data_IF_231857926284
#
_entry.id   IF_231857926284
#
_cell.length_a   1.000
_cell.length_b   1.000
_cell.length_c   1.000
_cell.angle_alpha   90.00
_cell.angle_beta   90.00
_cell.angle_gamma   90.00
#
_symmetry.space_group_name_H-M   'P 1'
#
loop_
_entity.id
_entity.type
_entity.pdbx_description
1 polymer ?
#
# COMPACT_ATOMS: atom_id res chain seq x y z
N UNK A 1 -16.03 6.74 -1.57
CA UNK A 1 -14.41 6.41 -0.76
C UNK A 1 -15.34 4.82 -0.60
N UNK A 2 -14.94 3.59 -1.41
CA UNK A 2 -15.32 2.48 -1.25
C UNK A 2 -14.41 1.87 -0.05
N UNK A 3 -15.27 1.22 1.36
CA UNK A 3 -14.30 0.53 2.21
C UNK A 3 -13.90 -0.86 1.98
N UNK A 4 -12.46 -0.59 2.36
CA UNK A 4 -12.28 -1.88 2.12
C UNK A 4 -12.65 -2.84 2.50
N UNK A 5 -13.74 -2.60 3.97
CA UNK A 5 -14.87 -3.71 4.58
C UNK A 5 -16.00 -4.37 2.99
N UNK A 6 -16.08 -3.64 1.99
CA UNK A 6 -16.63 -4.23 1.31
C UNK A 6 -16.28 -5.27 -0.19
N UNK A 7 -14.78 -4.93 -0.05
CA UNK A 7 -13.83 -6.24 -0.83
C UNK A 7 -13.78 -7.15 0.01
N UNK A 8 -13.79 -7.14 1.45
CA UNK A 8 -13.56 -8.00 2.19
C UNK A 8 -15.26 -7.98 3.10
N UNK A 9 -16.04 -8.60 2.79
CA UNK A 9 -17.48 -8.55 3.37
C UNK A 9 -17.48 -10.34 4.48
N UNK A 10 -16.83 -11.09 3.93
CA UNK A 10 -16.38 -12.18 4.33
C UNK A 10 -15.14 -12.30 4.84
N UNK A 11 -15.07 -11.85 5.72
CA UNK A 11 -13.11 -11.82 6.30
C UNK A 11 -12.66 -13.09 6.55
N UNK A 12 -13.26 -14.17 6.61
CA UNK A 12 -12.87 -15.35 6.64
C UNK A 12 -12.65 -16.30 5.49
N UNK A 13 -13.02 -15.68 3.92
CA UNK A 13 -13.04 -16.13 2.43
C UNK A 13 -11.38 -15.46 2.12
N UNK A 14 -11.24 -14.34 2.22
CA UNK A 14 -9.91 -13.57 1.08
C UNK A 14 -8.54 -14.51 1.53
N UNK A 15 -8.21 -14.16 3.02
CA UNK A 15 -7.04 -14.63 3.86
C UNK A 15 -6.90 -15.20 4.37
N UNK A 16 -8.01 -16.87 5.21
CA UNK A 16 -8.38 -17.25 6.14
C UNK A 16 -7.62 -16.95 7.19
N UNK A 17 -7.67 -15.33 7.46
CA UNK A 17 -6.71 -14.58 8.87
C UNK A 17 -7.69 -14.01 9.89
N UNK A 18 -7.90 -14.83 10.73
CA UNK A 18 -8.48 -14.06 12.08
C UNK A 18 -8.08 -12.29 12.18
N UNK A 19 -9.02 -11.57 11.16
CA UNK A 19 -8.81 -9.74 11.33
C UNK A 19 -8.61 -8.84 12.80
N UNK A 20 -8.96 -10.10 14.07
CA UNK A 20 -8.33 -9.45 15.28
C UNK A 20 -7.05 -9.17 15.63
N UNK A 21 -6.23 -10.00 15.19
CA UNK A 21 -4.69 -10.01 15.00
C UNK A 21 -3.93 -9.24 14.19
N UNK A 22 -4.60 -8.63 12.85
CA UNK A 22 -3.96 -7.87 11.69
C UNK A 22 -4.17 -6.04 12.51
N UNK A 23 -3.23 -5.43 12.61
CA UNK A 23 -2.47 -4.23 13.43
C UNK A 23 -1.98 -3.49 12.08
N UNK A 24 -1.98 -2.40 12.30
CA UNK A 24 -0.89 -1.21 11.35
C UNK A 24 0.64 -1.47 11.55
N UNK A 25 1.33 -1.85 10.18
CA UNK A 25 2.27 -3.00 10.09
C UNK A 25 2.19 -4.21 9.28
N UNK A 26 1.05 -4.71 9.55
CA UNK A 26 0.89 -5.80 9.72
C UNK A 26 1.25 -6.69 7.83
N UNK A 27 2.16 -7.75 7.62
CA UNK A 27 1.75 -8.22 6.27
C UNK A 27 1.13 -9.35 6.01
N UNK A 28 -0.05 -9.28 5.28
CA UNK A 28 -0.66 -10.51 4.78
C UNK A 28 -0.31 -11.11 3.73
N UNK A 29 -0.42 -12.16 3.63
CA UNK A 29 0.13 -13.66 2.53
C UNK A 29 -1.18 -13.88 1.81
N UNK A 30 -0.95 -13.18 0.45
CA UNK A 30 -2.66 -14.12 -0.36
C UNK A 30 -2.46 -15.69 -0.17
N UNK A 31 -3.84 -16.22 -0.13
CA UNK A 31 -3.61 -17.50 0.21
C UNK A 31 -3.38 -18.38 -1.48
N UNK A 32 -2.65 -19.74 -1.43
CA UNK A 32 -2.15 -20.16 -2.70
C UNK A 32 -3.08 -20.16 -4.10
N UNK A 33 -4.49 -20.34 -3.41
CA UNK A 33 -5.54 -20.01 -4.39
C UNK A 33 -6.48 -19.25 -4.19
N UNK A 34 -5.96 -18.23 -4.05
CA UNK A 34 -6.75 -17.17 -4.21
C UNK A 34 -7.38 -16.86 -6.09
N UNK A 35 -9.18 -16.91 -5.80
CA UNK A 35 -9.52 -16.90 -7.42
C UNK A 35 -9.41 -15.31 -7.78
N UNK A 36 -9.15 -14.00 -6.68
CA UNK A 36 -9.64 -12.84 -6.95
C UNK A 36 -7.90 -12.66 -7.59
N UNK A 37 -8.09 -12.05 -9.38
CA UNK A 37 -7.15 -11.65 -10.13
C UNK A 37 -6.15 -10.93 -9.56
N UNK A 38 -6.39 -9.17 -8.38
CA UNK A 38 -5.90 -8.30 -7.69
C UNK A 38 -5.01 -8.62 -6.72
N UNK A 39 -5.50 -9.90 -5.92
CA UNK A 39 -5.16 -10.46 -5.05
C UNK A 39 -4.39 -12.12 -4.73
N UNK A 40 -4.18 -12.60 -6.20
CA UNK A 40 -3.37 -13.90 -6.26
C UNK A 40 -2.39 -13.42 -6.45
N UNK A 41 -1.43 -14.12 -5.45
CA UNK A 41 -0.07 -14.03 -4.88
C UNK A 41 0.67 -12.75 -4.16
N UNK A 42 -0.71 -12.02 -3.43
CA UNK A 42 -0.33 -10.94 -3.23
C UNK A 42 0.53 -10.91 -1.56
N UNK A 43 1.26 -10.00 -1.78
CA UNK A 43 1.62 -9.27 -0.29
C UNK A 43 0.85 -8.06 -0.17
N UNK A 44 0.49 -8.12 0.53
CA UNK A 44 -0.56 -7.26 1.26
C UNK A 44 -0.17 -6.54 2.68
N UNK A 45 0.55 -4.86 2.86
CA UNK A 45 0.93 -4.08 4.06
C UNK A 45 0.09 -3.47 4.17
N UNK A 46 -0.33 -3.46 4.98
CA UNK A 46 -1.59 -2.76 6.54
C UNK A 46 -1.03 -1.55 6.59
N UNK A 47 -1.41 -0.14 6.07
CA UNK A 47 -1.15 1.04 6.70
C UNK A 47 -1.92 1.97 7.84
N UNK A 48 -3.57 1.47 7.77
CA UNK A 48 -4.01 1.53 8.55
C UNK A 48 -5.00 0.81 9.16
N UNK A 49 -5.43 0.45 10.48
CA UNK A 49 -6.19 -0.08 10.81
C UNK A 49 -7.49 0.28 11.79
N UNK A 50 -8.35 0.99 11.28
CA UNK A 50 -9.62 0.95 11.97
C UNK A 50 -10.67 0.45 12.48
N UNK A 51 -11.43 0.14 13.31
CA UNK A 51 -12.84 -0.69 13.71
C UNK A 51 -14.18 0.25 12.81
N UNK A 52 -13.89 1.24 12.98
CA UNK A 52 -15.12 1.83 12.23
C UNK A 52 -14.92 2.09 10.44
N UNK A 53 -13.67 3.18 10.37
CA UNK A 53 -13.47 3.26 8.79
C UNK A 53 -12.92 2.16 8.35
N UNK A 54 -12.84 0.86 8.58
CA UNK A 54 -11.80 -0.26 7.79
C UNK A 54 -10.77 -0.09 7.78
N UNK A 55 -10.03 -1.22 7.33
CA UNK A 55 -8.65 -1.02 6.97
C UNK A 55 -8.06 -0.80 5.46
N UNK A 56 -6.77 -0.11 5.62
CA UNK A 56 -6.02 0.79 4.27
C UNK A 56 -4.62 -0.39 4.13
N UNK A 57 -4.81 -0.85 3.21
CA UNK A 57 -3.28 -1.37 2.76
C UNK A 57 -3.04 -1.24 1.27
N UNK A 58 -1.91 -2.17 1.15
CA UNK A 58 -1.25 -1.68 -0.29
C UNK A 58 -0.53 -3.30 -0.58
N UNK A 59 -0.98 -3.95 -2.16
CA UNK A 59 -0.26 -4.33 -2.96
C UNK A 59 1.51 -4.47 -3.05
N UNK A 60 2.37 -5.29 -2.40
CA UNK A 60 3.40 -4.65 -2.41
C UNK A 60 4.73 -5.34 -3.53
N UNK A 61 4.19 -7.10 -4.31
CA UNK A 61 4.79 -7.36 -4.95
C UNK A 61 4.37 -7.81 -6.49
N UNK A 62 3.63 -6.94 -6.84
CA UNK A 62 2.85 -6.76 -8.45
C UNK A 62 3.55 -5.39 -9.29
N UNK A 63 4.79 -5.54 -9.94
CA UNK A 63 5.63 -4.90 -10.66
C UNK A 63 4.49 -4.29 -11.90
N UNK A 64 4.26 -3.00 -12.02
CA UNK A 64 3.33 -2.83 -13.54
C UNK A 64 3.81 -2.93 -14.84
N UNK A 65 5.13 -2.69 -14.52
CA UNK A 65 6.02 -2.75 -15.81
C UNK A 65 6.39 -1.48 -15.97
N UNK A 66 6.01 -0.48 -15.79
CA UNK A 66 6.26 0.94 -15.69
C UNK A 66 7.63 1.64 -14.45
N UNK A 67 8.56 2.56 -14.96
CA UNK A 67 9.48 3.21 -14.22
C UNK A 67 8.42 4.72 -13.86
N UNK A 68 8.87 4.72 -12.61
CA UNK A 68 8.60 6.44 -12.18
C UNK A 68 8.49 7.26 -12.95
N UNK A 69 9.73 7.14 -13.76
CA UNK A 69 10.06 8.77 -14.51
C UNK A 69 9.09 8.39 -15.48
N UNK A 70 8.04 7.26 -15.70
CA UNK A 70 7.24 7.22 -16.73
C UNK A 70 5.81 7.89 -16.44
N UNK A 71 5.42 7.63 -15.27
CA UNK A 71 4.69 8.56 -14.28
C UNK A 71 4.40 9.51 -14.01
N UNK A 72 6.05 9.97 -13.55
CA UNK A 72 5.86 11.70 -12.72
C UNK A 72 7.23 12.12 -13.51
N UNK A 73 6.81 13.34 -14.22
CA UNK A 73 7.64 14.16 -14.97
C UNK A 73 8.55 14.90 -13.45
N UNK A 74 9.58 15.16 -14.48
CA UNK A 74 10.96 15.71 -14.09
C UNK A 74 11.84 14.84 -12.78
N UNK A 75 11.22 12.97 -12.59
CA UNK A 75 11.47 12.57 -11.95
C UNK A 75 12.70 11.28 -12.87
N UNK A 76 14.05 11.28 -13.03
CA UNK A 76 15.20 10.78 -13.51
C UNK A 76 15.35 9.52 -12.70
N UNK A 77 15.06 8.89 -11.72
CA UNK A 77 15.41 7.88 -11.20
C UNK A 77 14.46 6.22 -11.96
N UNK A 78 15.41 4.98 -12.58
CA UNK A 78 14.77 4.24 -12.84
C UNK A 78 13.92 3.59 -11.58
N UNK A 79 13.22 3.65 -10.78
CA UNK A 79 12.60 2.84 -9.79
C UNK A 79 11.24 2.42 -10.06
N UNK A 80 11.36 0.83 -9.88
CA UNK A 80 10.13 0.35 -10.44
C UNK A 80 8.70 1.00 -10.27
N UNK A 81 7.64 1.15 -10.70
CA UNK A 81 5.81 1.02 -10.21
C UNK A 81 5.49 -0.57 -9.91
N UNK A 82 4.93 -0.78 -9.08
CA UNK A 82 3.75 -1.01 -8.13
C UNK A 82 2.23 -0.93 -7.99
N UNK A 83 1.85 -1.94 -8.49
CA UNK A 83 0.24 -2.27 -8.73
C UNK A 83 0.15 -1.90 -6.87
N UNK A 84 -0.19 -0.52 -6.38
CA UNK A 84 -0.78 -0.83 -4.92
C UNK A 84 -2.80 -1.67 -4.59
N UNK A 85 -3.05 -1.45 -5.56
CA UNK A 85 -4.35 -2.10 -5.38
C UNK A 85 -5.52 -1.72 -6.38
N UNK A 86 -6.78 -2.11 -6.24
CA UNK A 86 -7.76 -2.22 -7.57
C UNK A 86 -8.58 -0.36 -7.08
N UNK A 87 -8.34 -0.04 -5.77
CA UNK A 87 -9.04 1.13 -5.65
C UNK A 87 -8.03 2.23 -5.66
N UNK A 88 -8.55 3.34 -5.99
CA UNK A 88 -7.53 4.87 -6.40
C UNK A 88 -6.19 4.80 -7.36
N UNK A 89 -6.43 3.48 -8.45
CA UNK A 89 -4.78 3.15 -9.12
C UNK A 89 -4.37 4.69 -10.21
N UNK A 90 -5.35 5.66 -10.08
CA UNK A 90 -3.84 7.50 -10.33
C UNK A 90 -3.75 7.93 -9.25
N UNK A 91 -3.66 7.35 -8.41
CA UNK A 91 -2.91 7.88 -7.17
C UNK A 91 -1.20 7.32 -7.32
N UNK A 92 -0.33 7.73 -6.40
CA UNK A 92 1.05 7.49 -6.45
C UNK A 92 0.95 7.73 -4.41
N UNK A 93 1.56 6.18 -4.16
CA UNK A 93 1.43 6.19 -3.01
C UNK A 93 3.41 5.72 -2.69
N UNK A 94 3.54 6.28 -1.77
CA UNK A 94 5.88 5.92 -1.40
C UNK A 94 5.53 5.66 0.07
N UNK A 95 6.80 5.03 0.31
CA UNK A 95 7.15 4.43 1.53
C UNK A 95 8.46 4.68 2.06
N UNK A 96 8.74 5.54 3.11
CA UNK A 96 10.06 6.08 3.23
C UNK A 96 10.40 6.13 4.84
N UNK A 97 12.16 6.26 5.25
CA UNK A 97 12.60 6.39 6.20
C UNK A 97 12.78 7.80 6.67
N UNK A 98 12.24 8.55 6.21
CA UNK A 98 12.94 10.13 6.23
C UNK A 98 12.14 10.61 7.60
N UNK A 99 11.06 10.29 8.36
CA UNK A 99 10.51 10.82 9.15
C UNK A 99 9.98 11.80 9.26
N UNK A 100 9.92 12.75 9.92
CA UNK A 100 9.44 14.25 10.35
C UNK A 100 10.51 15.31 9.56
N UNK A 101 11.14 14.99 8.55
CA UNK A 101 12.10 15.10 7.54
C UNK A 101 10.85 15.41 6.64
N UNK A 102 9.89 14.96 5.99
CA UNK A 102 8.92 15.17 5.20
C UNK A 102 7.23 15.38 6.46
N UNK A 103 7.14 16.70 5.20
CA UNK A 103 5.68 16.87 6.09
C UNK A 103 4.57 16.23 5.62
N UNK A 104 3.55 16.05 6.52
CA UNK A 104 2.65 14.85 5.99
C UNK A 104 2.78 13.76 6.00
N UNK A 105 3.75 13.26 6.95
CA UNK A 105 4.36 11.48 6.64
C UNK A 105 3.31 10.64 8.00
N UNK A 106 2.92 9.89 7.65
CA UNK A 106 2.57 9.12 8.60
C UNK A 106 3.25 7.64 9.05
N UNK A 107 3.72 7.67 10.41
CA UNK A 107 4.92 6.70 10.91
C UNK A 107 3.55 5.41 11.35
N UNK A 108 4.14 3.86 10.58
CA UNK A 108 2.89 2.80 10.08
C UNK A 108 4.29 1.69 11.33
N UNK A 109 5.24 1.43 11.08
CA UNK A 109 6.33 0.92 11.77
C UNK A 109 7.22 1.36 11.79
N UNK A 110 8.11 1.06 12.60
CA UNK A 110 9.71 0.80 13.05
C UNK A 110 10.48 2.13 12.09
N UNK A 111 10.52 3.55 11.92
CA UNK A 111 11.38 3.77 11.36
C UNK A 111 10.89 3.75 10.04
N UNK A 112 9.72 3.45 9.93
CA UNK A 112 8.76 3.52 8.38
C UNK A 112 7.69 3.98 8.21
N UNK A 113 7.41 5.24 7.11
CA UNK A 113 7.08 6.33 7.00
C UNK A 113 6.06 6.40 5.78
N UNK A 114 4.70 6.50 5.60
CA UNK A 114 3.95 6.24 4.44
C UNK A 114 3.16 7.59 4.16
N UNK A 115 3.65 8.47 2.72
CA UNK A 115 2.64 9.51 2.57
C UNK A 115 3.38 10.83 2.72
N UNK A 116 3.24 11.97 2.56
CA UNK A 116 3.70 12.88 2.38
C UNK A 116 3.98 13.93 1.72
N UNK A 117 4.57 15.10 1.49
CA UNK A 117 4.75 15.98 0.24
C UNK A 117 5.77 15.01 -0.24
N UNK A 118 5.45 15.08 -1.54
CA UNK A 118 5.60 14.51 -2.31
C UNK A 118 6.94 15.52 -3.12
N UNK A 119 6.85 16.30 -3.71
CA UNK A 119 7.52 17.36 -4.10
C UNK A 119 8.62 17.65 -3.14
N UNK A 120 8.98 17.10 -1.56
CA UNK A 120 9.67 17.55 -0.87
C UNK A 120 10.82 16.27 -1.43
N UNK A 121 10.23 15.12 -1.23
CA UNK A 121 11.14 13.90 -1.71
C UNK A 121 11.40 13.59 -3.39
N UNK A 122 10.58 14.55 -4.06
CA UNK A 122 11.11 14.25 -5.67
C UNK A 122 11.87 15.02 -5.66
N UNK A 123 12.44 16.38 -4.49
CA UNK A 123 13.71 17.14 -4.56
C UNK A 123 14.91 16.55 -4.01
N UNK A 124 14.71 15.54 -3.14
CA UNK A 124 15.72 14.44 -3.25
C UNK A 124 16.88 13.02 -4.05
N UNK A 125 15.08 12.97 -5.19
CA UNK A 125 15.72 12.22 -6.03
C UNK A 125 16.86 12.66 -6.66
#
# INVERSE_FOLDING_TARGET
>A
MEHFSDLFGDTKNIFNTDITFIQRGSLILAEPFMMDPNFKHAVVFICEKDDQEGTLGFILNKPTGLALSEAVEDVFVDAPLYYGGPVQTDTLHFFHDLGDRIEGSTEIADGLYWGGDFETIKSML
#
